data_IF_146834797038
#
_entry.id   IF_146834797038
#
_cell.length_a   1.000
_cell.length_b   1.000
_cell.length_c   1.000
_cell.angle_alpha   90.00
_cell.angle_beta   90.00
_cell.angle_gamma   90.00
#
_symmetry.space_group_name_H-M   'P 1'
#
loop_
_entity.id
_entity.type
_entity.pdbx_description
1 polymer ?
#
# COMPACT_ATOMS: atom_id res chain seq x y z
N UNK A 1 8.57 -6.76 7.24
CA UNK A 1 8.84 -8.43 6.76
C UNK A 1 8.67 -8.10 5.15
N UNK A 2 7.27 -7.29 5.07
CA UNK A 2 6.91 -7.46 3.31
C UNK A 2 8.13 -6.80 2.45
N UNK A 3 8.28 -5.77 2.93
CA UNK A 3 9.15 -4.90 2.13
C UNK A 3 10.26 -5.00 1.75
N UNK A 4 11.00 -5.72 2.70
CA UNK A 4 12.41 -6.40 2.94
C UNK A 4 12.28 -7.50 1.72
N UNK A 5 11.56 -8.73 1.78
CA UNK A 5 10.78 -9.50 0.56
C UNK A 5 10.69 -8.94 -0.74
N UNK A 6 9.82 -7.93 -0.82
CA UNK A 6 10.08 -7.33 -2.27
C UNK A 6 10.95 -6.74 -2.44
N UNK A 7 12.27 -6.47 -1.48
CA UNK A 7 13.10 -5.74 -2.36
C UNK A 7 13.85 -6.64 -2.56
N UNK A 8 14.28 -7.86 -1.91
CA UNK A 8 14.92 -9.22 -2.19
C UNK A 8 14.26 -9.90 -3.70
N UNK A 9 13.22 -9.75 -3.93
CA UNK A 9 12.66 -10.33 -4.72
C UNK A 9 12.63 -9.39 -6.26
N UNK A 10 12.83 -8.11 -6.54
CA UNK A 10 13.10 -6.56 -7.35
C UNK A 10 14.60 -7.13 -7.21
N UNK A 11 15.11 -7.02 -6.41
CA UNK A 11 16.98 -7.41 -6.71
C UNK A 11 17.50 -8.36 -7.63
N UNK A 12 16.36 -9.74 -7.48
CA UNK A 12 16.70 -10.93 -8.55
C UNK A 12 16.55 -10.65 -9.79
N UNK A 13 15.21 -9.25 -10.27
CA UNK A 13 15.30 -9.14 -11.66
C UNK A 13 16.12 -8.13 -12.28
N UNK A 14 17.23 -7.11 -11.23
CA UNK A 14 18.07 -6.55 -11.69
C UNK A 14 17.92 -5.22 -12.73
N UNK A 15 17.11 -4.03 -11.92
CA UNK A 15 16.11 -3.45 -11.53
C UNK A 15 17.90 -2.43 -12.21
N UNK A 16 17.26 -1.08 -12.81
CA UNK A 16 18.51 -0.10 -12.91
C UNK A 16 18.76 0.45 -11.71
N UNK A 17 18.00 0.22 -10.87
CA UNK A 17 18.74 1.72 -9.75
C UNK A 17 17.28 0.87 -8.56
N UNK A 18 17.47 0.21 -7.23
CA UNK A 18 16.40 0.33 -6.23
C UNK A 18 16.43 1.82 -5.14
N UNK A 19 15.57 2.39 -4.74
CA UNK A 19 15.24 3.60 -4.06
C UNK A 19 14.49 2.86 -3.23
N UNK A 20 15.06 2.83 -2.04
CA UNK A 20 14.64 2.30 -0.43
C UNK A 20 14.16 3.81 0.18
N UNK A 21 13.18 3.62 0.94
CA UNK A 21 12.78 4.84 1.86
C UNK A 21 12.01 4.38 3.20
N UNK A 22 12.67 4.46 3.91
CA UNK A 22 11.97 4.18 5.56
C UNK A 22 12.31 5.03 6.47
N UNK A 23 11.59 5.35 7.60
CA UNK A 23 11.98 6.16 8.66
C UNK A 23 12.68 5.79 9.67
N UNK A 24 12.68 3.73 9.99
CA UNK A 24 13.54 3.63 10.50
C UNK A 24 14.68 2.79 9.56
N UNK A 25 16.05 3.67 10.51
CA UNK A 25 17.45 3.39 10.40
C UNK A 25 17.79 1.89 10.15
N UNK A 26 17.50 1.52 11.53
CA UNK A 26 18.49 0.32 11.32
C UNK A 26 17.93 -0.95 10.78
N UNK A 27 16.46 -0.90 10.46
CA UNK A 27 16.20 -2.02 9.45
C UNK A 27 16.16 -1.95 7.57
N UNK A 28 16.27 -0.56 7.38
CA UNK A 28 16.78 0.04 6.52
C UNK A 28 18.41 -0.22 5.97
N UNK A 29 19.69 -0.17 7.08
CA UNK A 29 20.62 -0.16 7.19
C UNK A 29 20.88 -2.01 7.09
N UNK A 30 20.21 -2.87 7.42
CA UNK A 30 19.95 -3.88 7.32
C UNK A 30 19.86 -4.93 6.33
N UNK A 31 18.91 -4.00 5.79
CA UNK A 31 18.67 -4.56 3.72
C UNK A 31 19.67 -4.13 3.18
N UNK A 32 20.08 -2.62 3.45
CA UNK A 32 21.86 -2.44 2.54
C UNK A 32 22.52 -3.19 2.29
N UNK A 33 23.05 -3.49 3.87
CA UNK A 33 24.69 -4.42 3.70
C UNK A 33 24.09 -6.29 3.07
N UNK A 34 22.46 -6.33 3.52
CA UNK A 34 22.42 -7.96 2.30
C UNK A 34 22.35 -7.63 0.75
N UNK A 35 21.66 -6.50 0.40
CA UNK A 35 22.10 -6.30 -1.38
C UNK A 35 23.33 -5.81 -1.22
N UNK A 36 24.21 -5.12 -0.69
CA UNK A 36 25.46 -4.96 -1.22
C UNK A 36 26.17 -6.60 -1.09
N UNK A 37 25.85 -7.31 -0.26
CA UNK A 37 26.79 -8.42 -0.23
C UNK A 37 26.35 -9.61 -0.97
N UNK A 38 24.84 -9.82 -1.95
CA UNK A 38 24.74 -10.48 -2.74
C UNK A 38 24.51 -10.19 -4.29
N UNK A 39 24.32 -8.78 -4.31
CA UNK A 39 23.37 -8.03 -5.28
C UNK A 39 25.14 -6.76 -5.53
N UNK A 40 26.38 -7.22 -5.76
CA UNK A 40 27.28 -6.00 -6.06
C UNK A 40 27.15 -5.48 -7.13
N UNK A 41 26.44 -5.62 -8.50
CA UNK A 41 26.39 -4.64 -9.35
C UNK A 41 25.08 -3.91 -9.22
N UNK A 42 24.10 -4.12 -8.37
CA UNK A 42 22.75 -3.38 -8.56
C UNK A 42 23.29 -1.93 -7.66
N UNK A 43 22.91 -1.02 -8.55
CA UNK A 43 22.73 0.49 -7.99
C UNK A 43 21.56 0.24 -6.81
N UNK A 44 21.74 0.74 -5.60
CA UNK A 44 20.91 1.04 -4.50
C UNK A 44 21.09 2.39 -3.61
N UNK A 45 19.97 2.78 -3.71
CA UNK A 45 19.96 4.54 -3.05
C UNK A 45 19.08 4.20 -1.81
N UNK A 46 19.76 4.30 -0.55
CA UNK A 46 19.34 4.17 0.63
C UNK A 46 18.43 5.61 1.04
N UNK A 47 17.49 5.84 1.66
CA UNK A 47 16.80 7.40 1.97
C UNK A 47 15.62 6.96 3.66
N UNK A 48 16.40 7.70 4.82
CA UNK A 48 15.68 7.69 5.97
C UNK A 48 14.75 8.80 5.32
N UNK A 49 13.36 8.42 5.21
CA UNK A 49 12.47 9.56 5.08
C UNK A 49 10.90 8.29 5.73
N UNK A 50 9.72 9.72 6.09
CA UNK A 50 8.71 9.46 6.97
C UNK A 50 8.26 9.75 5.61
N UNK A 51 7.19 8.70 5.06
CA UNK A 51 5.85 8.93 3.92
C UNK A 51 5.09 10.07 4.36
N UNK A 52 4.52 10.50 5.55
CA UNK A 52 3.78 11.68 5.91
C UNK A 52 4.36 13.11 6.08
N UNK A 53 5.63 13.00 5.48
CA UNK A 53 6.56 14.15 5.42
C UNK A 53 6.37 14.41 4.11
N UNK A 54 5.65 15.04 3.30
CA UNK A 54 5.24 16.10 2.17
C UNK A 54 6.54 16.18 1.41
N UNK A 55 7.04 17.15 2.12
CA UNK A 55 8.15 18.11 1.59
C UNK A 55 9.34 17.23 1.32
N UNK A 56 9.67 16.16 2.30
CA UNK A 56 10.98 15.72 1.95
C UNK A 56 10.41 14.38 0.93
N UNK A 57 9.02 13.39 1.23
CA UNK A 57 8.83 12.54 -0.36
C UNK A 57 8.89 13.67 -1.83
N UNK A 58 8.34 14.72 -1.59
CA UNK A 58 8.74 15.65 -3.10
C UNK A 58 10.30 15.12 -3.47
N UNK A 59 10.52 15.81 -2.71
CA UNK A 59 12.34 16.62 -3.45
C UNK A 59 12.73 14.91 -3.39
N UNK A 60 12.22 13.54 -2.91
CA UNK A 60 13.05 12.10 -2.93
C UNK A 60 12.28 11.72 -4.51
N UNK A 61 11.32 12.19 -4.82
CA UNK A 61 9.97 11.77 -6.56
C UNK A 61 10.90 12.91 -7.13
N UNK A 62 11.22 14.20 -6.96
CA UNK A 62 11.34 15.10 -7.67
C UNK A 62 13.16 14.41 -8.11
N UNK A 63 13.49 14.04 -7.32
CA UNK A 63 15.10 13.92 -7.57
C UNK A 63 15.71 12.52 -8.49
N UNK A 64 14.79 11.25 -7.97
CA UNK A 64 14.61 10.51 -8.07
C UNK A 64 13.83 9.75 -9.77
N UNK A 65 13.22 10.12 -9.87
CA UNK A 65 11.69 10.27 -10.88
C UNK A 65 11.53 8.63 -11.02
N UNK A 66 11.07 7.64 -9.47
CA UNK A 66 10.92 6.68 -10.23
C UNK A 66 9.53 6.33 -11.18
N UNK A 67 10.05 4.70 -11.39
CA UNK A 67 8.96 4.54 -12.95
C UNK A 67 7.72 3.43 -11.46
N UNK A 68 8.27 2.76 -10.86
CA UNK A 68 7.30 2.02 -10.48
C UNK A 68 7.29 1.90 -9.15
N UNK A 69 6.52 2.13 -8.19
CA UNK A 69 6.22 2.30 -6.29
C UNK A 69 5.46 1.46 -5.99
N UNK A 70 6.27 0.83 -5.09
CA UNK A 70 5.42 -0.39 -4.10
C UNK A 70 5.16 0.18 -2.81
N UNK A 71 4.42 1.17 -2.34
CA UNK A 71 4.19 1.47 -1.00
C UNK A 71 3.43 0.76 -0.17
N UNK A 72 4.29 -0.16 0.70
CA UNK A 72 4.20 -0.64 1.75
C UNK A 72 4.61 -0.19 3.40
N UNK A 73 4.54 0.95 3.57
CA UNK A 73 4.72 1.71 4.84
C UNK A 73 3.20 1.98 5.20
N UNK A 74 3.07 0.95 6.77
CA UNK A 74 2.13 1.50 7.37
C UNK A 74 2.45 1.07 8.54
N UNK A 75 1.45 1.34 9.70
CA UNK A 75 1.57 1.24 11.18
C UNK A 75 0.86 0.07 11.01
N UNK A 76 1.08 -1.11 11.72
CA UNK A 76 0.07 -2.81 11.87
C UNK A 76 -0.17 -3.26 12.67
N UNK A 77 0.33 -2.45 14.11
CA UNK A 77 -0.21 -3.33 15.13
C UNK A 77 -1.43 -2.66 15.74
N UNK A 78 -2.54 -3.31 15.63
CA UNK A 78 -3.73 -2.70 16.12
C UNK A 78 -3.77 -2.35 17.75
N UNK A 79 -3.21 -3.09 18.42
CA UNK A 79 -4.02 -2.65 19.83
C UNK A 79 -2.56 -0.99 20.39
N UNK A 80 -1.67 -0.87 19.54
CA UNK A 80 -0.66 0.04 19.75
C UNK A 80 -1.57 1.44 18.78
N UNK A 81 -2.52 1.09 17.75
CA UNK A 81 -2.80 1.69 16.75
C UNK A 81 -4.29 2.64 17.41
N UNK A 82 -4.77 1.97 18.02
CA UNK A 82 -6.02 2.10 19.24
C UNK A 82 -5.79 2.30 19.86
N UNK A 83 -4.56 2.75 20.55
CA UNK A 83 -4.15 3.97 21.93
C UNK A 83 -3.89 5.27 20.68
N UNK A 84 -3.10 5.32 19.62
CA UNK A 84 -2.83 6.08 18.49
C UNK A 84 -3.46 6.19 17.56
N UNK A 85 -4.38 7.02 17.23
CA UNK A 85 -4.97 6.98 16.04
C UNK A 85 -4.90 7.84 15.20
N UNK A 86 -4.56 9.22 15.95
CA UNK A 86 -3.72 10.26 14.99
C UNK A 86 -2.24 10.03 13.89
N UNK A 87 -1.59 8.79 14.88
CA UNK A 87 -0.27 7.97 14.43
C UNK A 87 -0.20 7.41 13.23
N UNK A 88 -2.02 6.21 13.63
CA UNK A 88 -2.33 5.74 12.37
C UNK A 88 -2.91 6.48 11.21
N UNK A 89 -3.25 7.55 11.51
CA UNK A 89 -3.94 8.38 10.54
C UNK A 89 -3.50 9.32 9.70
N UNK A 90 -1.72 9.83 10.17
CA UNK A 90 -0.45 10.55 9.72
C UNK A 90 0.26 8.98 8.70
N UNK A 91 0.51 8.11 9.19
CA UNK A 91 1.47 7.34 8.32
C UNK A 91 0.62 6.62 7.37
N UNK A 92 -0.72 6.08 8.07
CA UNK A 92 -1.41 5.06 6.79
C UNK A 92 -2.10 5.77 5.78
N UNK A 93 -2.79 7.00 6.53
CA UNK A 93 -3.67 7.89 5.60
C UNK A 93 -2.80 8.90 4.77
N UNK A 94 -2.51 9.84 5.46
CA UNK A 94 -1.91 10.89 5.22
C UNK A 94 -0.46 10.67 3.97
N UNK A 95 0.48 9.09 4.77
CA UNK A 95 1.47 9.09 3.78
C UNK A 95 0.85 7.98 2.95
N UNK A 96 -0.06 7.42 2.48
CA UNK A 96 -0.87 6.87 1.36
C UNK A 96 -1.45 8.27 0.18
N UNK A 97 -1.82 9.18 0.96
CA UNK A 97 -1.92 10.33 -0.10
C UNK A 97 -0.56 11.11 -0.76
N UNK A 98 -0.03 11.59 0.43
CA UNK A 98 1.32 11.72 -0.39
C UNK A 98 1.87 11.34 -1.54
N UNK A 99 1.87 9.22 -1.24
CA UNK A 99 2.71 8.77 -2.26
C UNK A 99 2.10 8.71 -3.42
N UNK A 100 0.66 8.74 -3.03
CA UNK A 100 -0.29 8.68 -4.85
C UNK A 100 -0.07 9.86 -5.84
N UNK A 101 -0.22 11.24 -4.76
CA UNK A 101 -0.25 12.57 -5.06
C UNK A 101 1.12 12.89 -5.83
N UNK A 102 2.17 12.11 -5.33
CA UNK A 102 3.30 12.47 -5.84
C UNK A 102 3.83 11.76 -7.49
N UNK A 103 2.87 10.00 -6.96
CA UNK A 103 2.89 9.00 -8.38
C UNK A 103 2.37 9.81 -9.37
N UNK A 104 1.09 10.81 -9.38
CA UNK A 104 0.62 11.53 -10.13
C UNK A 104 1.12 12.45 -10.97
N UNK A 105 1.89 13.63 -10.07
CA UNK A 105 2.48 13.96 -10.52
C UNK A 105 3.64 14.23 -11.36
N UNK A 106 4.36 13.19 -10.76
CA UNK A 106 5.51 13.37 -11.04
C UNK A 106 5.44 11.83 -12.45
N UNK A 107 4.66 11.32 -12.71
CA UNK A 107 4.24 10.84 -14.31
C UNK A 107 4.63 8.97 -13.79
N UNK A 108 4.55 8.36 -12.49
CA UNK A 108 4.64 7.09 -11.83
C UNK A 108 4.03 6.07 -12.94
N UNK A 109 4.71 5.36 -13.29
CA UNK A 109 3.89 4.51 -14.15
C UNK A 109 3.40 3.60 -13.46
N UNK A 110 3.70 2.93 -12.50
CA UNK A 110 2.89 2.19 -11.81
C UNK A 110 3.05 2.48 -10.30
N UNK A 111 1.75 1.67 -9.45
CA UNK A 111 1.77 2.21 -7.96
C UNK A 111 1.07 1.36 -7.61
N UNK A 112 1.83 0.10 -6.98
CA UNK A 112 1.14 -0.94 -5.75
C UNK A 112 0.85 -0.52 -4.63
N UNK A 113 -0.42 0.10 -3.86
CA UNK A 113 -0.46 0.10 -2.49
C UNK A 113 -0.51 -1.37 -1.89
N UNK A 114 0.10 -1.26 -0.68
CA UNK A 114 0.38 -2.77 -0.10
C UNK A 114 -0.96 -2.60 1.15
N UNK A 115 -1.72 -3.72 1.28
CA UNK A 115 -2.84 -3.18 1.92
C UNK A 115 -2.98 -4.67 3.19
N UNK A 116 -3.43 -4.67 3.88
CA UNK A 116 -3.98 -6.15 4.10
C UNK A 116 -6.19 -6.77 4.29
N UNK A 117 -5.85 -8.00 4.44
CA UNK A 117 -7.24 -8.73 3.92
C UNK A 117 -8.44 -7.91 5.05
N UNK A 118 -8.00 -7.81 5.99
CA UNK A 118 -8.78 -7.27 7.37
C UNK A 118 -9.38 -5.64 6.91
N UNK A 119 -8.53 -4.99 5.60
CA UNK A 119 -9.74 -3.79 5.56
C UNK A 119 -10.65 -3.30 4.51
N UNK A 120 -10.93 -4.95 4.57
CA UNK A 120 -12.28 -4.97 3.88
C UNK A 120 -13.52 -4.36 4.52
N UNK A 121 -13.22 -5.60 5.68
CA UNK A 121 -14.34 -5.60 6.75
C UNK A 121 -13.48 -4.78 8.25
N UNK A 122 -13.36 -3.40 8.76
CA UNK A 122 -12.53 -2.61 9.05
C UNK A 122 -13.45 -2.82 10.56
N UNK A 123 -12.67 -3.30 12.26
CA UNK A 123 -13.40 -3.28 13.04
C UNK A 123 -12.47 -2.41 14.14
N UNK A 124 -11.25 -2.30 13.85
CA UNK A 124 -10.48 -1.64 14.65
C UNK A 124 -9.80 -0.16 14.07
N UNK A 125 -9.34 0.74 14.88
CA UNK A 125 -8.61 2.30 14.24
C UNK A 125 -8.08 1.97 12.94
N UNK A 126 -6.93 1.04 13.00
CA UNK A 126 -5.97 0.46 12.19
C UNK A 126 -6.54 -0.50 11.25
N UNK A 127 -7.18 -0.71 10.65
CA UNK A 127 -8.08 -1.47 9.76
C UNK A 127 -8.75 -0.27 9.14
N UNK A 128 -9.49 0.51 9.87
CA UNK A 128 -10.19 1.90 9.56
C UNK A 128 -8.85 2.48 8.63
N UNK A 129 -7.85 2.81 8.97
CA UNK A 129 -6.71 3.72 8.68
C UNK A 129 -6.60 3.27 7.13
N UNK A 130 -6.63 1.63 7.19
CA UNK A 130 -6.09 1.16 5.51
C UNK A 130 -7.13 1.48 4.90
N UNK A 131 -8.46 1.44 5.25
CA UNK A 131 -9.56 1.52 4.60
C UNK A 131 -9.92 2.06 3.72
N UNK A 132 -9.62 4.02 4.49
CA UNK A 132 -9.62 4.92 4.46
C UNK A 132 -8.16 4.97 3.22
N UNK A 133 -7.26 4.81 3.31
CA UNK A 133 -6.04 5.01 2.45
C UNK A 133 -6.48 4.04 0.95
N UNK A 134 -7.12 3.05 1.47
CA UNK A 134 -7.65 2.55 -0.40
C UNK A 134 -8.68 3.10 -0.83
N UNK A 135 -9.53 3.93 -0.49
CA UNK A 135 -10.57 4.63 -1.15
C UNK A 135 -10.12 5.58 -1.47
N UNK A 136 -8.90 6.50 -0.71
CA UNK A 136 -8.22 7.14 -1.61
C UNK A 136 -7.82 6.97 -2.80
N UNK A 137 -6.80 5.81 -2.88
CA UNK A 137 -6.48 5.11 -3.86
C UNK A 137 -7.04 5.01 -5.18
N UNK A 138 -8.57 4.29 -4.43
CA UNK A 138 -8.75 3.45 -5.90
C UNK A 138 -9.95 5.11 -6.51
N UNK A 139 -10.23 6.38 -5.88
CA UNK A 139 -10.85 7.28 -6.05
C UNK A 139 -9.94 8.03 -7.16
N UNK A 140 -8.70 7.97 -6.71
CA UNK A 140 -7.54 8.91 -7.36
C UNK A 140 -7.38 7.80 -9.10
N UNK A 141 -7.32 6.37 -8.83
CA UNK A 141 -7.32 6.07 -10.24
C UNK A 141 -8.35 5.92 -11.20
N UNK A 142 -9.35 5.92 -10.43
CA UNK A 142 -10.92 6.10 -11.30
C UNK A 142 -10.93 7.66 -11.89
N UNK A 143 -10.37 8.82 -11.24
CA UNK A 143 -10.42 10.01 -11.47
C UNK A 143 -9.56 9.73 -12.91
N UNK A 144 -8.14 9.35 -12.82
CA UNK A 144 -7.18 9.52 -13.83
C UNK A 144 -7.43 8.67 -14.69
N UNK A 145 -7.82 7.61 -14.93
CA UNK A 145 -8.22 7.04 -16.02
C UNK A 145 -9.69 7.52 -16.57
N UNK A 146 -10.16 8.87 -16.51
CA UNK A 146 -11.42 9.07 -17.14
C UNK A 146 -11.03 10.48 -17.20
N UNK A 147 -9.77 11.01 -17.18
CA UNK A 147 -8.95 12.19 -17.25
C UNK A 147 -7.67 12.11 -18.05
N UNK A 148 -7.60 10.21 -18.62
CA UNK A 148 -6.42 10.07 -19.57
C UNK A 148 -5.06 9.96 -18.97
N UNK A 149 -4.93 10.17 -17.69
CA UNK A 149 -3.65 9.84 -17.13
C UNK A 149 -2.88 8.73 -17.32
N UNK A 150 -1.71 8.53 -16.77
CA UNK A 150 -0.40 8.06 -17.36
C UNK A 150 0.15 6.86 -16.19
N UNK A 151 -0.93 7.04 -14.77
CA UNK A 151 -0.77 6.33 -13.53
C UNK A 151 -1.55 5.34 -13.38
N UNK A 152 -1.07 4.35 -13.86
CA UNK A 152 -2.11 3.22 -13.03
C UNK A 152 -1.67 2.75 -11.34
N UNK A 153 -2.68 2.66 -10.64
CA UNK A 153 -2.89 2.73 -9.32
C UNK A 153 -4.07 1.11 -8.96
N UNK A 154 -2.96 0.33 -7.96
CA UNK A 154 -3.28 -1.00 -7.66
C UNK A 154 -3.37 -1.04 -5.98
N UNK A 155 -4.04 -1.68 -5.66
CA UNK A 155 -3.98 -2.18 -4.25
C UNK A 155 -3.97 -3.57 -4.46
N UNK A 156 -3.23 -4.27 -3.36
CA UNK A 156 -2.86 -5.71 -3.10
C UNK A 156 -3.14 -5.63 -1.41
N UNK A 157 -3.99 -6.43 -1.10
CA UNK A 157 -4.56 -6.67 0.15
C UNK A 157 -3.59 -8.20 0.12
N UNK A 158 -2.68 -8.59 1.16
CA UNK A 158 -2.09 -9.50 1.90
C UNK A 158 -3.30 -10.25 2.75
N UNK A 159 -3.53 -11.35 2.78
CA UNK A 159 -4.18 -12.19 3.89
C UNK A 159 -3.36 -12.94 4.85
N UNK A 160 -3.53 -13.39 5.96
CA UNK A 160 -2.65 -14.11 7.09
C UNK A 160 -1.48 -14.74 6.01
N UNK A 161 -0.36 -14.05 6.34
CA UNK A 161 1.01 -14.84 5.95
C UNK A 161 1.94 -15.44 6.53
N UNK A 162 2.63 -16.59 6.56
CA UNK A 162 3.38 -16.86 7.86
C UNK A 162 4.81 -16.90 7.50
N UNK A 163 5.81 -17.33 8.47
CA UNK A 163 7.31 -17.23 7.70
C UNK A 163 7.63 -18.74 7.30
N UNK A 164 6.67 -19.83 7.41
CA UNK A 164 7.08 -21.13 6.92
C UNK A 164 5.48 -22.12 7.13
N UNK A 165 5.14 -22.95 6.02
CA UNK A 165 4.40 -23.84 5.57
C UNK A 165 3.95 -24.68 6.70
N UNK A 166 3.41 -24.12 7.73
CA UNK A 166 2.06 -24.99 8.49
C UNK A 166 0.81 -24.51 8.54
N UNK A 167 -0.17 -25.09 7.86
CA UNK A 167 -1.34 -25.16 7.61
C UNK A 167 -1.71 -23.82 6.99
N UNK A 168 -0.73 -22.69 6.76
CA UNK A 168 -1.36 -21.61 5.79
C UNK A 168 -1.30 -22.07 3.98
N UNK A 169 -2.11 -20.73 3.74
CA UNK A 169 -2.38 -21.07 2.07
C UNK A 169 -0.96 -20.34 1.11
N UNK A 170 -0.21 -19.35 2.04
CA UNK A 170 0.41 -18.65 1.14
C UNK A 170 1.71 -18.75 2.33
N UNK A 171 3.12 -18.45 1.91
CA UNK A 171 4.03 -18.05 2.29
C UNK A 171 4.01 -16.44 2.25
N UNK A 172 5.07 -15.83 3.07
CA UNK A 172 5.81 -14.24 3.07
C UNK A 172 6.20 -14.12 1.25
N UNK A 173 7.00 -15.63 1.09
CA UNK A 173 7.69 -14.73 -0.17
C UNK A 173 6.76 -15.22 -1.32
N UNK A 174 6.03 -16.02 -1.23
CA UNK A 174 4.87 -16.43 -2.44
C UNK A 174 4.10 -15.14 -2.33
N UNK A 175 3.60 -14.59 -1.48
CA UNK A 175 3.01 -13.45 -1.43
C UNK A 175 3.62 -12.23 -2.00
N UNK A 176 4.64 -12.28 -1.89
CA UNK A 176 5.45 -11.04 -2.50
C UNK A 176 5.43 -11.26 -3.76
N UNK A 177 5.68 -12.38 -4.39
CA UNK A 177 5.80 -13.02 -5.89
C UNK A 177 4.56 -12.16 -6.54
N UNK A 178 3.75 -12.94 -6.41
CA UNK A 178 2.40 -12.56 -6.43
C UNK A 178 1.90 -10.86 -6.47
N UNK A 179 2.33 -10.19 -5.55
CA UNK A 179 2.12 -8.66 -5.39
C UNK A 179 3.38 -7.85 -6.36
N UNK A 180 4.43 -8.62 -7.02
CA UNK A 180 4.80 -8.39 -8.20
C UNK A 180 4.18 -8.41 -9.57
N UNK A 181 4.25 -9.79 -9.63
CA UNK A 181 3.08 -9.67 -10.64
C UNK A 181 1.73 -9.15 -11.22
N UNK A 182 1.00 -9.00 -10.11
CA UNK A 182 0.23 -8.26 -10.05
C UNK A 182 0.44 -6.49 -10.45
N UNK A 183 2.02 -5.98 -9.45
CA UNK A 183 2.47 -4.44 -10.10
C UNK A 183 2.71 -4.71 -11.64
N UNK A 184 2.92 -5.77 -12.42
CA UNK A 184 3.33 -5.61 -13.64
C UNK A 184 2.21 -6.36 -14.50
N UNK A 185 1.54 -6.82 -14.82
CA UNK A 185 -0.04 -8.00 -15.61
C UNK A 185 -1.19 -6.59 -15.09
N UNK A 186 -1.20 -6.24 -13.68
CA UNK A 186 -2.53 -6.00 -13.38
C UNK A 186 -3.17 -4.64 -13.88
N UNK A 187 -4.53 -3.94 -14.59
CA UNK A 187 -5.44 -3.00 -14.93
C UNK A 187 -5.63 -2.04 -13.60
N UNK A 188 -5.00 -0.52 -13.51
CA UNK A 188 -4.77 0.17 -12.68
C UNK A 188 -7.10 -0.14 -12.06
N UNK A 189 -6.75 0.50 -11.20
CA UNK A 189 -8.38 0.66 -10.25
C UNK A 189 -8.82 -0.54 -9.77
N UNK A 190 -7.95 -1.30 -9.68
CA UNK A 190 -8.30 -3.37 -8.88
C UNK A 190 -7.79 -3.01 -7.93
N UNK A 191 -8.36 -4.23 -7.07
CA UNK A 191 -7.97 -4.71 -5.74
C UNK A 191 -7.51 -5.88 -5.68
N UNK A 192 -6.56 -6.29 -5.30
CA UNK A 192 -6.01 -7.81 -5.91
C UNK A 192 -5.86 -8.55 -4.21
N UNK A 193 -6.08 -9.49 -4.19
CA UNK A 193 -6.53 -10.30 -2.62
C UNK A 193 -5.54 -11.60 -3.24
N UNK A 194 -4.50 -11.33 -2.19
CA UNK A 194 -3.59 -12.14 -2.39
C UNK A 194 -3.30 -13.32 -1.40
N UNK A 195 -3.63 -14.33 -0.73
CA UNK A 195 -3.59 -15.61 0.27
C UNK A 195 -4.74 -15.59 1.50
N UNK A 196 -5.94 -15.47 0.94
CA UNK A 196 -7.25 -15.16 1.61
C UNK A 196 -7.54 -16.88 1.70
N UNK A 197 -8.82 -17.04 2.35
CA UNK A 197 -8.83 -18.49 2.72
C UNK A 197 -9.61 -18.91 1.39
N UNK A 198 -9.05 -19.30 0.26
CA UNK A 198 -9.56 -20.15 -0.80
C UNK A 198 -10.09 -21.48 -0.23
N UNK A 199 -11.10 -22.02 -1.04
CA UNK A 199 -11.31 -23.33 -0.77
C UNK A 199 -10.11 -24.04 -1.36
N UNK A 200 -10.05 -24.81 -0.54
CA UNK A 200 -8.83 -25.86 -0.83
C UNK A 200 -8.70 -26.91 -2.09
N UNK A 201 -7.78 -26.63 -2.69
CA UNK A 201 -7.16 -27.56 -3.86
C UNK A 201 -5.97 -27.13 -4.49
N UNK A 202 -5.38 -27.54 -3.94
CA UNK A 202 -3.20 -27.90 -4.06
C UNK A 202 -3.13 -28.12 -5.81
N UNK A 203 -3.91 -27.58 -6.69
CA UNK A 203 -3.47 -27.70 -8.32
C UNK A 203 -4.21 -27.04 -9.15
N UNK A 204 -4.06 -26.01 -9.36
CA UNK A 204 -3.57 -25.08 -10.83
C UNK A 204 -3.13 -23.63 -10.22
N UNK A 205 -2.09 -23.22 -10.79
CA UNK A 205 -1.92 -21.89 -11.69
C UNK A 205 -2.18 -20.49 -10.84
N UNK A 206 -0.99 -19.68 -10.33
CA UNK A 206 -0.95 -18.25 -9.95
C UNK A 206 -2.57 -17.79 -9.74
N UNK A 207 -3.72 -17.83 -10.50
CA UNK A 207 -5.18 -17.22 -10.73
C UNK A 207 -5.32 -17.77 -9.68
N UNK A 208 -5.55 -18.93 -8.97
CA UNK A 208 -6.78 -18.66 -8.11
C UNK A 208 -6.09 -18.82 -6.76
N UNK A 209 -5.21 -17.97 -6.45
CA UNK A 209 -4.24 -17.71 -5.51
C UNK A 209 -5.18 -16.02 -5.68
N UNK A 210 -5.20 -15.06 -6.54
CA UNK A 210 -5.72 -13.79 -6.49
C UNK A 210 -6.73 -13.99 -6.96
N UNK A 211 -7.60 -12.78 -6.27
CA UNK A 211 -9.15 -12.56 -6.33
C UNK A 211 -9.16 -10.97 -6.78
N UNK A 212 -9.74 -10.92 -7.89
CA UNK A 212 -9.94 -9.50 -8.75
C UNK A 212 -11.75 -8.81 -7.75
N UNK A 213 -11.58 -7.51 -7.27
CA UNK A 213 -11.98 -6.99 -7.05
C UNK A 213 -12.01 -5.67 -7.69
N UNK A 214 -13.37 -5.22 -8.66
CA UNK A 214 -13.44 -3.89 -8.79
C UNK A 214 -14.43 -3.09 -7.99
N UNK A 215 -13.55 -1.93 -7.63
CA UNK A 215 -14.31 -0.57 -6.55
C UNK A 215 -14.58 0.46 -7.75
N UNK A 216 -16.10 0.65 -7.41
CA UNK A 216 -16.31 2.14 -8.10
C UNK A 216 -16.36 3.11 -7.07
N UNK A 217 -15.49 3.56 -7.40
CA UNK A 217 -15.24 5.29 -6.32
C UNK A 217 -15.29 6.28 -7.01
N UNK A 218 -16.36 7.05 -7.56
CA UNK A 218 -16.47 7.45 -8.91
C UNK A 218 -16.33 9.16 -8.16
N UNK A 219 -16.63 9.25 -7.12
CA UNK A 219 -16.46 10.98 -6.42
C UNK A 219 -14.90 11.34 -5.40
N UNK A 220 -13.87 11.22 -6.71
CA UNK A 220 -12.69 11.61 -5.94
C UNK A 220 -12.40 12.81 -5.73
N UNK A 221 -13.19 14.11 -5.82
CA UNK A 221 -13.14 15.25 -5.00
C UNK A 221 -14.02 15.25 -3.47
N UNK A 222 -15.00 14.61 -3.38
CA UNK A 222 -15.49 14.21 -2.02
C UNK A 222 -14.53 13.30 -1.39
N UNK A 223 -14.12 12.20 -1.97
CA UNK A 223 -13.04 11.51 -1.04
C UNK A 223 -12.13 12.67 -0.28
N UNK A 224 -11.31 13.27 -1.39
CA UNK A 224 -10.05 14.03 -1.27
C UNK A 224 -10.35 15.10 -0.20
N UNK A 225 -11.65 15.39 -0.47
CA UNK A 225 -11.74 16.91 0.54
C UNK A 225 -12.26 15.92 2.12
N UNK A 226 -12.77 15.21 2.39
CA UNK A 226 -13.00 14.00 3.75
C UNK A 226 -12.10 13.51 4.47
N UNK A 227 -10.93 13.10 3.53
CA UNK A 227 -9.51 12.79 3.42
C UNK A 227 -8.84 13.68 3.95
N UNK A 228 -8.56 14.71 3.23
CA UNK A 228 -7.66 15.71 3.88
C UNK A 228 -8.36 16.80 5.17
N UNK A 229 -9.28 16.79 5.36
CA UNK A 229 -9.75 17.39 6.28
C UNK A 229 -9.77 16.12 8.10
N UNK A 230 -10.06 14.86 7.72
CA UNK A 230 -9.65 13.75 8.58
C UNK A 230 -8.02 14.38 9.17
N UNK A 231 -7.03 14.27 8.28
CA UNK A 231 -5.76 14.18 8.27
C UNK A 231 -5.74 15.56 8.73
N UNK A 232 -5.89 16.81 8.41
CA UNK A 232 -5.39 18.22 9.21
C UNK A 232 -6.25 17.87 10.67
N UNK A 233 -7.86 17.24 10.87
CA UNK A 233 -8.17 17.36 12.31
C UNK A 233 -7.47 16.17 13.16
N UNK A 234 -6.14 15.26 12.18
CA UNK A 234 -5.92 14.09 13.40
C UNK A 234 -5.30 14.79 14.96
N UNK A 235 -4.82 15.60 14.77
CA UNK A 235 -3.84 15.96 16.14
C UNK A 235 -4.19 16.93 17.19
N UNK A 236 -5.72 17.25 16.94
CA UNK A 236 -6.77 18.42 17.25
C UNK A 236 -7.66 17.98 18.20
N UNK A 237 -8.15 16.69 17.14
CA UNK A 237 -9.57 16.11 17.66
C UNK A 237 -9.14 15.09 18.66
N UNK A 238 -9.81 14.54 19.05
CA UNK A 238 -10.22 13.47 20.33
C UNK A 238 -10.20 11.79 19.30
N UNK A 239 -9.64 10.71 19.89
CA UNK A 239 -9.53 9.65 19.33
C UNK A 239 -11.12 9.02 18.75
N UNK A 240 -12.12 9.04 19.82
CA UNK A 240 -13.53 8.92 19.44
C UNK A 240 -13.95 9.55 17.97
N UNK A 241 -13.71 11.04 18.05
CA UNK A 241 -14.24 12.05 16.52
C UNK A 241 -13.53 11.20 15.51
N UNK A 242 -12.15 11.29 15.85
CA UNK A 242 -11.35 10.60 14.68
C UNK A 242 -11.78 9.20 13.84
N UNK A 243 -11.80 8.28 14.76
CA UNK A 243 -12.72 6.92 14.88
C UNK A 243 -14.28 7.46 13.90
N UNK A 244 -15.44 7.96 14.19
CA UNK A 244 -16.00 8.47 13.95
C UNK A 244 -16.48 8.74 12.57
N UNK A 245 -15.28 9.70 12.13
CA UNK A 245 -14.66 10.41 10.92
C UNK A 245 -14.41 9.71 9.74
N UNK A 246 -13.49 8.16 10.04
CA UNK A 246 -13.23 7.69 9.42
C UNK A 246 -14.20 6.40 9.16
N UNK A 247 -15.17 6.62 10.07
CA UNK A 247 -15.96 5.50 9.93
C UNK A 247 -17.10 6.14 9.24
N UNK A 248 -17.42 7.38 8.83
CA UNK A 248 -18.21 8.03 8.32
C UNK A 248 -17.80 7.91 6.54
N UNK A 249 -16.37 8.02 6.57
CA UNK A 249 -15.71 7.87 5.01
C UNK A 249 -15.75 6.59 4.57
N UNK A 250 -15.61 5.65 5.48
CA UNK A 250 -15.50 4.01 4.60
C UNK A 250 -17.63 3.70 4.49
N UNK A 251 -18.67 3.67 4.98
CA UNK A 251 -19.52 3.39 4.29
C UNK A 251 -20.53 3.75 3.30
N UNK A 252 -19.75 5.71 3.00
CA UNK A 252 -20.09 6.45 1.53
C UNK A 252 -19.44 5.56 0.80
N UNK A 253 -18.83 4.63 0.87
CA UNK A 253 -18.09 4.02 -0.61
C UNK A 253 -17.60 2.48 0.23
N UNK A 254 -19.08 1.65 0.00
CA UNK A 254 -19.22 0.82 0.22
C UNK A 254 -18.55 -0.38 -0.88
N UNK A 255 -17.74 -1.60 -0.40
CA UNK A 255 -17.25 -2.53 -1.40
C UNK A 255 -18.77 -2.69 -2.43
N UNK A 256 -18.20 -3.04 -3.39
CA UNK A 256 -19.47 -3.49 -4.83
C UNK A 256 -19.21 -5.16 -4.22
N UNK A 257 -20.67 -5.41 -3.80
CA UNK A 257 -21.09 -7.17 -4.16
C UNK A 257 -20.66 -7.22 -4.75
N UNK A 258 -19.52 -7.94 -5.47
CA UNK A 258 -19.45 -9.14 -6.40
C UNK A 258 -21.00 -10.27 -6.29
N UNK A 259 -22.23 -10.19 -7.21
CA UNK A 259 -22.79 -11.03 -7.08
C UNK A 259 -22.31 -12.39 -7.85
#
# INVERSE_FOLDING_TARGET
AVGREIVRQLATLNPYQLILVDQAESPLYDVQLELSDHWKNLEVRVLVADVANRTRMEAIFEETRPQLVFHSAAYKHVQLMDDFVSEAIQTNISGTVNIADLAVKYRVSRMVMISAANARHPENAMEYSKRVAEIYVQSSDCRLKRDKGETDMFIVRLGEVYPTNTHCLITLSEACMLTLEVGVMGDGGEVYIVGGPGDGLLDSVISEKIKREKASVDDYEHVREEVLALVQHSYTEKKAILIGLMKKIVPIFPLSSTQ
#
